data_IF_578642035526
#
_entry.id   IF_578642035526
#
_cell.length_a   1.000
_cell.length_b   1.000
_cell.length_c   1.000
_cell.angle_alpha   90.00
_cell.angle_beta   90.00
_cell.angle_gamma   90.00
#
_symmetry.space_group_name_H-M   'P 1'
#
loop_
_entity.id
_entity.type
_entity.pdbx_description
1 polymer ?
#
# COMPACT_ATOMS: atom_id res chain seq x y z
N UNK A 1 -20.69 19.07 11.54
CA UNK A 1 -19.80 18.75 10.88
C UNK A 1 -18.20 18.67 11.62
N UNK A 2 -17.60 17.53 12.49
CA UNK A 2 -16.23 17.44 12.44
C UNK A 2 -15.36 17.04 11.12
N UNK A 3 -14.01 18.22 11.26
CA UNK A 3 -13.08 18.06 10.36
C UNK A 3 -11.54 17.41 10.89
N UNK A 4 -11.16 16.47 10.14
CA UNK A 4 -9.61 16.03 10.64
C UNK A 4 -9.04 16.64 9.40
N UNK A 5 -7.82 17.06 9.84
CA UNK A 5 -6.73 17.59 8.47
C UNK A 5 -5.46 16.95 8.98
N UNK A 6 -5.34 15.75 8.15
CA UNK A 6 -3.79 15.13 8.63
C UNK A 6 -2.62 16.14 7.03
N UNK A 7 -1.71 17.20 7.50
CA UNK A 7 -1.14 17.25 6.74
C UNK A 7 -0.03 16.72 6.07
N UNK A 8 0.76 16.73 5.12
CA UNK A 8 1.32 15.51 4.27
C UNK A 8 2.78 15.76 4.85
N UNK A 9 3.16 16.42 5.71
CA UNK A 9 4.09 16.72 6.58
C UNK A 9 4.06 16.68 8.20
N UNK A 10 3.07 16.02 8.30
CA UNK A 10 2.71 15.33 9.81
C UNK A 10 2.64 13.68 9.48
N UNK A 11 3.32 12.83 8.50
CA UNK A 11 3.10 12.06 8.12
C UNK A 11 3.92 11.00 8.93
N UNK A 12 3.88 9.79 9.30
CA UNK A 12 5.20 8.67 9.17
C UNK A 12 5.79 8.40 7.96
N UNK A 13 6.99 7.83 8.49
CA UNK A 13 7.72 7.49 6.88
C UNK A 13 8.54 6.40 7.52
N UNK A 14 8.81 5.53 6.66
CA UNK A 14 8.92 4.25 6.32
C UNK A 14 10.30 4.61 5.06
N UNK A 15 11.71 4.32 5.37
CA UNK A 15 12.81 5.20 4.10
C UNK A 15 13.90 3.78 4.11
N UNK A 16 13.74 3.07 3.05
CA UNK A 16 14.17 2.07 2.96
C UNK A 16 15.31 2.39 1.43
N UNK A 17 16.25 1.35 1.12
CA UNK A 17 16.95 1.64 -0.32
C UNK A 17 16.05 1.35 -1.54
N UNK A 18 15.26 0.49 -0.98
CA UNK A 18 13.80 0.32 -2.39
C UNK A 18 12.77 1.03 -2.29
N UNK A 19 12.31 1.21 -0.86
CA UNK A 19 11.02 1.81 -0.68
C UNK A 19 11.32 3.52 0.02
N UNK A 20 10.01 4.38 -0.24
CA UNK A 20 10.05 5.50 0.33
C UNK A 20 8.31 5.65 0.72
N UNK A 21 8.48 4.94 1.97
CA UNK A 21 6.87 5.03 2.21
C UNK A 21 6.30 6.09 3.31
N UNK A 22 5.01 6.95 2.76
CA UNK A 22 4.78 7.69 4.15
C UNK A 22 3.05 7.10 4.50
N UNK A 23 3.03 7.10 5.62
CA UNK A 23 2.00 6.67 6.93
C UNK A 23 0.89 8.27 6.96
N UNK A 24 -0.19 7.99 6.56
CA UNK A 24 -1.79 8.85 7.35
C UNK A 24 -1.45 8.39 8.58
N UNK A 25 -1.70 6.79 9.13
CA UNK A 25 -1.78 6.11 10.19
C UNK A 25 -0.70 5.55 10.60
N UNK A 26 -0.49 4.82 11.97
CA UNK A 26 0.08 4.08 12.58
C UNK A 26 0.54 3.01 11.58
N UNK A 27 1.79 2.56 11.54
CA UNK A 27 2.59 1.39 10.53
C UNK A 27 4.40 1.39 10.67
N UNK A 28 4.18 -0.25 10.55
CA UNK A 28 5.20 -0.45 10.58
C UNK A 28 5.75 -0.07 11.84
N UNK A 29 7.30 0.92 11.81
CA UNK A 29 7.85 1.67 13.24
C UNK A 29 7.32 3.19 13.49
N UNK A 30 6.42 3.37 12.78
CA UNK A 30 5.50 4.83 13.21
C UNK A 30 4.27 4.40 13.85
N UNK A 31 4.40 4.85 14.70
CA UNK A 31 3.53 4.63 16.32
C UNK A 31 2.60 5.80 16.63
N UNK A 32 1.62 6.45 16.38
CA UNK A 32 1.01 7.56 17.53
C UNK A 32 -0.13 7.21 17.40
N UNK A 33 -0.22 6.86 18.87
CA UNK A 33 -1.78 6.34 19.48
C UNK A 33 -2.98 7.24 19.00
N UNK A 34 -3.03 8.49 18.83
CA UNK A 34 -4.33 9.22 17.68
C UNK A 34 -4.56 9.26 16.50
N UNK A 35 -3.66 8.18 15.60
CA UNK A 35 -3.48 8.03 14.07
C UNK A 35 -3.47 6.69 14.13
N UNK A 36 -4.40 5.89 14.77
CA UNK A 36 -4.38 4.18 14.21
C UNK A 36 -5.51 4.53 13.36
N UNK A 37 -6.39 4.90 13.48
CA UNK A 37 -7.58 4.80 12.28
C UNK A 37 -8.92 5.61 11.79
N UNK A 38 -9.62 6.10 11.04
CA UNK A 38 -10.39 6.96 10.70
C UNK A 38 -11.79 6.10 10.49
N UNK A 39 -12.47 5.45 11.61
CA UNK A 39 -13.52 4.26 11.38
C UNK A 39 -13.12 3.25 11.06
N UNK A 40 -13.27 2.82 9.42
CA UNK A 40 -12.85 1.34 9.04
C UNK A 40 -11.44 1.70 8.33
N UNK A 41 -11.14 2.74 7.89
CA UNK A 41 -9.68 2.83 7.47
C UNK A 41 -8.67 2.79 8.52
N UNK A 42 -7.78 1.82 8.40
CA UNK A 42 -7.03 1.41 9.09
C UNK A 42 -5.57 1.81 8.43
N UNK A 43 -5.53 1.48 7.37
CA UNK A 43 -4.18 2.60 6.59
C UNK A 43 -4.48 2.90 5.12
N UNK A 44 -3.85 4.03 5.20
CA UNK A 44 -3.40 5.24 4.08
C UNK A 44 -2.07 5.45 3.78
N UNK A 45 -1.52 4.53 2.82
CA UNK A 45 -0.05 4.32 2.30
C UNK A 45 0.46 5.17 1.02
N UNK A 46 1.08 6.21 0.99
CA UNK A 46 1.78 6.74 0.01
C UNK A 46 3.14 5.89 -0.50
N UNK A 47 3.18 5.15 -1.44
CA UNK A 47 4.23 4.42 -1.51
C UNK A 47 5.52 4.46 -2.63
N UNK A 48 6.38 4.97 -2.66
CA UNK A 48 7.65 4.98 -3.75
C UNK A 48 8.85 3.15 -3.78
N UNK A 49 8.34 2.70 -4.79
CA UNK A 49 8.62 1.45 -4.89
C UNK A 49 9.73 1.54 -6.17
N UNK A 50 11.09 1.38 -5.73
CA UNK A 50 12.47 1.19 -6.96
C UNK A 50 12.26 0.27 -7.81
N UNK A 51 12.58 0.27 -9.09
CA UNK A 51 12.79 -0.89 -10.37
C UNK A 51 12.88 -2.33 -9.68
N UNK A 52 12.32 -3.05 -10.07
CA UNK A 52 12.45 -4.27 -9.55
C UNK A 52 12.11 -4.91 -8.33
N UNK A 53 11.42 -4.09 -7.72
CA UNK A 53 11.65 -3.92 -6.08
C UNK A 53 9.96 -4.42 -5.71
N UNK A 54 10.24 -4.56 -4.52
CA UNK A 54 8.59 -4.60 -3.92
C UNK A 54 8.37 -5.43 -2.98
N UNK A 55 7.09 -5.43 -2.16
CA UNK A 55 6.81 -6.21 -1.22
C UNK A 55 6.36 -7.61 -1.79
N UNK A 56 7.65 -8.62 -0.58
CA UNK A 56 7.22 -10.11 -1.40
C UNK A 56 6.18 -10.66 -0.75
N UNK A 57 5.84 -12.27 -0.94
CA UNK A 57 4.91 -12.76 -0.41
C UNK A 57 4.46 -12.21 0.93
N UNK A 58 3.60 -12.28 1.46
CA UNK A 58 3.40 -11.81 2.96
C UNK A 58 1.52 -12.21 2.44
N UNK A 59 1.18 -12.39 4.28
CA UNK A 59 -0.40 -12.84 4.28
C UNK A 59 -0.72 -11.19 4.86
N UNK A 60 -2.26 -11.47 4.46
CA UNK A 60 -3.49 -10.87 4.86
C UNK A 60 -4.46 -11.46 5.22
N UNK A 61 -5.68 -10.80 6.16
CA UNK A 61 -6.62 -11.86 6.78
C UNK A 61 -7.58 -10.49 7.62
N UNK A 62 -8.53 -11.06 7.27
CA UNK A 62 -9.90 -9.77 7.76
C UNK A 62 -9.39 -8.77 7.19
N UNK A 63 -8.97 -8.38 5.96
CA UNK A 63 -8.57 -6.59 5.35
C UNK A 63 -9.05 -6.51 4.15
N UNK A 64 -9.85 -5.51 3.64
CA UNK A 64 -10.05 -5.30 2.47
C UNK A 64 -8.88 -3.99 2.10
N UNK A 65 -8.28 -4.80 0.58
CA UNK A 65 -6.83 -3.73 0.38
C UNK A 65 -7.56 -3.23 -0.79
N UNK A 66 -7.01 -2.17 -0.79
CA UNK A 66 -7.12 -1.09 -2.67
C UNK A 66 -5.84 -0.85 -2.72
N UNK A 67 -5.37 -1.00 -3.96
CA UNK A 67 -4.13 -0.43 -4.95
C UNK A 67 -4.69 0.42 -5.38
N UNK A 68 -4.39 1.96 -5.57
CA UNK A 68 -4.35 3.00 -6.85
C UNK A 68 -3.10 3.25 -6.75
N UNK A 69 -2.76 3.03 -8.31
CA UNK A 69 -1.63 3.31 -9.10
C UNK A 69 -1.44 4.85 -9.59
N UNK A 70 -0.40 5.51 -9.14
CA UNK A 70 -0.25 6.89 -9.34
C UNK A 70 0.95 7.31 -10.56
N UNK A 71 1.86 6.20 -10.50
CA UNK A 71 3.00 6.61 -11.60
C UNK A 71 3.52 4.93 -12.02
N UNK A 72 4.17 4.26 -12.87
CA UNK A 72 4.74 3.14 -13.51
C UNK A 72 3.68 2.27 -13.36
N UNK A 73 4.04 0.67 -12.83
CA UNK A 73 3.53 -0.35 -13.11
C UNK A 73 3.58 -1.36 -11.83
N UNK A 74 2.09 -1.98 -11.33
CA UNK A 74 2.72 -2.91 -9.84
C UNK A 74 1.71 -4.12 -10.16
N UNK A 75 3.02 -4.97 -10.15
CA UNK A 75 2.35 -6.36 -10.32
C UNK A 75 2.09 -6.83 -8.87
N UNK A 76 0.98 -7.30 -9.16
CA UNK A 76 0.70 -7.92 -8.41
C UNK A 76 0.19 -9.67 -8.67
N UNK A 77 0.93 -10.45 -7.26
CA UNK A 77 0.75 -11.94 -7.23
C UNK A 77 -0.12 -12.59 -6.07
N UNK A 78 -0.90 -13.44 -5.86
CA UNK A 78 -1.80 -13.99 -4.68
C UNK A 78 -1.50 -15.67 -4.96
N UNK A 79 -2.08 -15.92 -3.74
CA UNK A 79 -1.85 -17.66 -3.40
C UNK A 79 -2.88 -18.01 -4.08
N UNK A 80 -4.42 -17.66 -4.50
CA UNK A 80 -5.22 -18.26 -5.25
C UNK A 80 -4.89 -17.99 -6.69
N UNK A 81 -3.57 -17.87 -7.51
CA UNK A 81 -3.21 -17.78 -8.69
C UNK A 81 -3.33 -16.87 -9.62
N UNK A 82 -3.92 -15.80 -8.92
CA UNK A 82 -3.95 -14.31 -9.48
C UNK A 82 -2.74 -13.65 -9.71
N UNK A 83 -2.55 -13.16 -10.88
CA UNK A 83 -1.43 -12.60 -11.35
C UNK A 83 -1.81 -11.44 -12.32
N UNK A 84 -1.65 -10.08 -12.33
CA UNK A 84 -1.86 -9.08 -12.93
C UNK A 84 -0.77 -7.91 -12.63
N UNK A 85 -0.64 -6.81 -14.31
CA UNK A 85 0.07 -5.76 -13.74
C UNK A 85 -1.19 -4.65 -13.61
N UNK A 86 -0.97 -3.96 -13.01
CA UNK A 86 -2.16 -2.52 -12.94
C UNK A 86 -1.35 -1.23 -13.01
N UNK A 87 -1.47 -0.05 -14.22
CA UNK A 87 -1.11 0.75 -14.02
C UNK A 87 -1.99 2.20 -13.90
N UNK A 88 -1.88 3.36 -13.95
CA UNK A 88 -2.10 4.29 -13.64
C UNK A 88 -3.72 4.39 -14.45
N UNK A 89 -4.90 4.57 -13.98
CA UNK A 89 -6.22 4.56 -14.19
C UNK A 89 -7.27 3.61 -13.85
N UNK A 90 -5.84 2.47 -13.59
CA UNK A 90 -6.27 0.69 -12.49
C UNK A 90 -6.49 1.19 -11.19
N UNK A 91 -7.11 0.02 -10.76
CA UNK A 91 -7.68 0.23 -9.03
C UNK A 91 -7.66 -1.18 -8.87
N UNK A 92 -6.80 -1.72 -7.92
CA UNK A 92 -7.11 -3.12 -7.37
C UNK A 92 -7.77 -3.37 -6.27
N UNK A 93 -8.55 -4.35 -5.96
CA UNK A 93 -9.24 -4.59 -4.93
C UNK A 93 -8.64 -5.92 -4.57
N UNK A 94 -9.04 -6.17 -2.97
CA UNK A 94 -8.03 -7.75 -2.90
C UNK A 94 -9.19 -7.50 -1.41
N UNK A 95 -9.82 -8.63 -1.15
CA UNK A 95 -10.69 -9.23 -0.28
C UNK A 95 -10.03 -10.54 0.58
N UNK A 96 -8.91 -10.00 1.32
CA UNK A 96 -8.57 -11.09 2.47
C UNK A 96 -9.05 -12.43 3.19
N UNK A 97 -9.75 -11.77 3.68
CA UNK A 97 -11.54 -13.25 3.99
C UNK A 97 -10.47 -13.79 5.15
N UNK A 98 -10.22 -15.33 5.02
CA UNK A 98 -10.34 -15.71 5.68
C UNK A 98 -8.56 -15.75 6.10
N UNK A 99 -7.94 -15.44 5.06
CA UNK A 99 -6.40 -15.12 4.76
C UNK A 99 -6.24 -15.18 3.24
N UNK A 100 -5.37 -14.59 3.13
CA UNK A 100 -4.15 -14.57 1.49
C UNK A 100 -2.97 -14.15 1.69
N UNK A 101 -2.32 -15.22 0.93
CA UNK A 101 -0.78 -14.06 0.70
C UNK A 101 -0.79 -13.70 -1.01
N UNK A 102 -0.03 -12.59 -0.50
CA UNK A 102 0.07 -11.47 -1.85
C UNK A 102 1.53 -10.94 -1.96
N UNK A 103 1.87 -10.72 -3.77
CA UNK A 103 2.88 -9.73 -3.38
C UNK A 103 2.89 -8.54 -4.26
N UNK A 104 3.33 -7.53 -4.27
CA UNK A 104 3.14 -6.69 -4.99
C UNK A 104 4.62 -5.73 -5.58
N UNK A 105 4.85 -5.82 -6.54
CA UNK A 105 6.41 -5.74 -7.43
C UNK A 105 6.24 -4.83 -7.92
N UNK A 106 7.11 -3.69 -8.23
CA UNK A 106 6.80 -3.08 -9.44
C UNK A 106 7.55 -3.88 -10.26
N UNK A 107 6.67 -3.71 -11.44
CA UNK A 107 6.88 -4.57 -12.48
C UNK A 107 7.77 -3.71 -13.94
N UNK A 108 8.50 -3.10 -13.47
CA UNK A 108 9.57 -2.28 -14.59
C UNK A 108 10.87 -2.62 -13.76
N UNK A 109 11.58 -2.84 -14.81
CA UNK A 109 13.40 -2.60 -14.40
C UNK A 109 13.78 -1.20 -14.51
N UNK A 110 13.27 -0.43 -14.65
CA UNK A 110 13.92 1.32 -15.46
C UNK A 110 13.18 2.31 -14.72
N UNK A 111 11.69 2.23 -14.51
CA UNK A 111 11.14 3.08 -13.54
C UNK A 111 10.60 2.97 -12.46
N UNK A 112 10.65 3.64 -11.60
CA UNK A 112 9.84 3.53 -10.15
C UNK A 112 8.02 3.33 -10.57
N UNK A 113 7.67 2.84 -9.11
CA UNK A 113 5.96 2.82 -9.37
C UNK A 113 5.70 3.75 -7.94
N UNK A 114 4.68 4.90 -8.31
CA UNK A 114 4.32 5.04 -7.09
C UNK A 114 2.94 4.84 -7.07
N UNK A 115 2.39 4.26 -5.78
CA UNK A 115 0.75 3.93 -5.43
C UNK A 115 0.36 3.92 -3.88
N UNK A 116 -0.84 4.68 -3.99
CA UNK A 116 -1.63 4.41 -2.96
C UNK A 116 -1.98 3.13 -2.23
N UNK A 117 -1.91 2.59 -1.10
CA UNK A 117 -2.21 1.30 -0.58
C UNK A 117 -3.29 1.86 0.65
N UNK A 118 -4.22 1.22 0.45
CA UNK A 118 -5.39 1.84 1.46
C UNK A 118 -6.01 0.24 2.20
N UNK A 119 -6.40 0.19 3.27
CA UNK A 119 -6.66 -1.21 4.56
C UNK A 119 -8.12 -0.57 4.92
N UNK A 120 -9.22 -1.11 4.48
CA UNK A 120 -10.52 -1.39 5.35
C UNK A 120 -10.60 -2.50 6.30
#
# INVERSE_FOLDING_TARGET
MKKVIHKADTRGRSLYDWLDSHHTFSFDEYFDSERINFGALRVLNDDRVAPGKGFQTHPHKNMEIVSIPLRGKLEHGDSKKNSRVITVGDIQVMSAGTGIFHSEINGSTTEPVEFLQIWI
#
